data_IF_457471098398
#
_entry.id   IF_457471098398
#
_cell.length_a   1.000
_cell.length_b   1.000
_cell.length_c   1.000
_cell.angle_alpha   90.00
_cell.angle_beta   90.00
_cell.angle_gamma   90.00
#
_symmetry.space_group_name_H-M   'P 1'
#
loop_
_entity.id
_entity.type
_entity.pdbx_description
1 polymer ?
#
# COMPACT_ATOMS: atom_id res chain seq x y z
N UNK A 1 2.96 -18.49 39.20
CA UNK A 1 4.14 -18.64 38.15
C UNK A 1 3.44 -16.88 37.42
N UNK A 2 4.10 -15.90 37.46
CA UNK A 2 3.55 -14.79 36.70
C UNK A 2 4.46 -14.87 35.91
N UNK A 3 3.17 -14.98 34.27
CA UNK A 3 4.13 -14.30 33.21
C UNK A 3 3.61 -12.88 33.41
N UNK A 4 5.19 -12.44 33.36
CA UNK A 4 5.24 -10.75 33.77
C UNK A 4 5.44 -10.59 31.48
N UNK A 5 4.16 -9.88 30.80
CA UNK A 5 4.17 -9.75 29.85
C UNK A 5 5.54 -8.42 29.62
N UNK A 6 6.83 -9.11 29.18
CA UNK A 6 7.38 -8.28 28.95
C UNK A 6 6.47 -7.24 27.94
N UNK A 7 6.18 -5.77 28.20
CA UNK A 7 6.01 -4.66 27.57
C UNK A 7 7.39 -4.48 26.87
N UNK A 8 7.64 -5.31 25.25
CA UNK A 8 8.62 -4.59 24.72
C UNK A 8 8.59 -3.41 24.06
N UNK A 9 8.51 -2.31 24.73
CA UNK A 9 8.66 -1.04 24.32
C UNK A 9 9.76 -1.16 22.76
N UNK A 10 9.14 -1.31 21.64
CA UNK A 10 9.93 -1.62 20.69
C UNK A 10 10.16 0.29 20.70
N UNK A 11 11.50 0.82 20.47
CA UNK A 11 12.23 1.91 20.57
C UNK A 11 11.40 2.40 19.75
N UNK A 12 11.01 3.22 20.03
CA UNK A 12 10.41 4.79 18.24
C UNK A 12 11.17 5.51 18.61
N UNK A 13 11.94 5.12 17.52
CA UNK A 13 12.59 6.24 16.70
C UNK A 13 11.86 7.39 16.03
N UNK A 14 11.99 8.85 16.38
CA UNK A 14 11.25 10.06 15.91
C UNK A 14 12.07 10.76 15.30
N UNK A 15 11.84 10.59 13.73
CA UNK A 15 12.69 11.70 12.70
C UNK A 15 12.32 12.67 12.65
N UNK A 16 13.46 13.18 13.17
CA UNK A 16 13.54 14.73 13.98
C UNK A 16 14.95 15.15 13.13
N UNK A 17 16.02 14.50 12.80
CA UNK A 17 17.49 15.19 12.17
C UNK A 17 17.89 14.30 11.15
N UNK A 18 18.61 14.46 10.63
CA UNK A 18 19.21 13.78 9.57
C UNK A 18 20.16 12.13 10.37
N UNK A 19 20.42 12.51 11.24
CA UNK A 19 21.18 11.32 11.81
C UNK A 19 20.16 10.08 12.22
N UNK A 20 19.18 10.59 12.65
CA UNK A 20 17.92 9.89 12.90
C UNK A 20 17.59 8.62 11.44
N UNK A 21 17.90 8.98 9.97
CA UNK A 21 17.04 8.63 9.24
C UNK A 21 17.16 7.32 9.05
N UNK A 22 18.70 6.86 9.33
CA UNK A 22 19.20 5.43 8.24
C UNK A 22 18.12 4.34 9.41
N UNK A 23 17.97 4.99 11.03
CA UNK A 23 17.77 3.60 12.30
C UNK A 23 16.26 4.11 12.00
N UNK A 24 15.42 5.22 11.67
CA UNK A 24 14.15 5.06 11.30
C UNK A 24 13.37 4.57 10.31
N UNK A 25 14.65 4.68 9.03
CA UNK A 25 13.97 4.27 7.23
C UNK A 25 14.05 2.85 7.68
N UNK A 26 15.61 2.32 8.23
CA UNK A 26 14.84 1.02 8.57
C UNK A 26 13.90 -0.14 9.34
N UNK A 27 13.51 0.60 10.69
CA UNK A 27 11.91 -0.17 11.36
C UNK A 27 10.91 0.21 10.40
N UNK A 28 10.81 1.41 9.49
CA UNK A 28 10.05 1.05 8.33
C UNK A 28 9.40 0.38 7.41
N UNK A 29 11.32 0.02 7.11
CA UNK A 29 11.12 -0.70 5.89
C UNK A 29 10.84 -2.28 6.97
N UNK A 30 11.05 -2.42 7.91
CA UNK A 30 11.07 -3.91 8.46
C UNK A 30 9.42 -4.38 8.77
N UNK A 31 8.63 -2.92 8.91
CA UNK A 31 7.13 -2.65 9.31
C UNK A 31 6.33 -3.38 7.76
N UNK A 32 6.93 -2.57 6.82
CA UNK A 32 6.29 -3.08 5.24
C UNK A 32 6.69 -4.15 5.02
N UNK A 33 8.07 -4.70 4.68
CA UNK A 33 8.44 -5.68 4.57
C UNK A 33 7.54 -7.05 5.12
N UNK A 34 7.50 -6.85 6.51
CA UNK A 34 6.42 -8.16 6.82
C UNK A 34 4.91 -8.23 6.57
N UNK A 35 4.38 -7.05 5.74
CA UNK A 35 3.10 -6.29 5.46
C UNK A 35 3.37 -6.93 4.00
N UNK A 36 4.31 -7.38 3.35
CA UNK A 36 4.91 -7.81 1.83
C UNK A 36 4.37 -6.08 0.77
N UNK A 37 4.97 -4.90 1.65
CA UNK A 37 4.38 -3.86 0.65
C UNK A 37 5.46 -2.90 0.54
N UNK A 38 7.04 -3.29 0.94
CA UNK A 38 7.94 -2.33 0.92
C UNK A 38 8.22 -1.81 -0.84
N UNK A 39 8.00 -2.65 -1.73
CA UNK A 39 8.00 -2.36 -2.89
C UNK A 39 7.17 -1.31 -3.85
N UNK A 40 5.81 -1.15 -3.08
CA UNK A 40 4.95 0.05 -3.22
C UNK A 40 5.63 1.26 -2.26
N UNK A 41 6.75 1.47 -1.48
CA UNK A 41 6.81 2.49 -0.86
C UNK A 41 8.37 2.83 -0.69
N UNK A 42 9.22 2.31 -1.43
CA UNK A 42 10.73 2.55 -1.20
C UNK A 42 11.41 3.36 -2.03
N UNK A 43 11.86 4.30 -1.33
CA UNK A 43 12.05 5.73 -1.73
C UNK A 43 13.20 5.75 -2.71
N UNK A 44 13.72 4.37 -2.77
CA UNK A 44 15.42 4.69 -3.45
C UNK A 44 14.79 4.14 -5.24
N UNK A 45 13.49 3.47 -5.04
CA UNK A 45 13.12 3.58 -6.39
C UNK A 45 12.79 4.46 -7.29
N UNK A 46 12.76 4.46 -8.39
CA UNK A 46 11.77 6.11 -9.07
C UNK A 46 10.63 5.37 -8.99
N UNK A 47 10.08 6.95 -9.48
CA UNK A 47 8.50 6.56 -9.74
C UNK A 47 8.05 5.84 -10.89
N UNK A 48 8.95 5.00 -12.00
CA UNK A 48 8.67 4.10 -12.96
C UNK A 48 8.76 2.76 -12.42
N UNK A 49 9.71 2.63 -11.41
CA UNK A 49 9.47 1.34 -10.48
C UNK A 49 9.52 0.94 -9.92
N UNK A 50 8.50 1.76 -8.94
CA UNK A 50 8.00 1.31 -7.54
C UNK A 50 6.34 0.94 -8.21
N UNK A 51 6.06 0.43 -7.67
CA UNK A 51 4.67 -0.58 -7.93
C UNK A 51 3.57 0.00 -7.46
N UNK A 52 2.41 0.26 -8.13
CA UNK A 52 1.53 0.87 -8.27
C UNK A 52 -0.13 -0.05 -7.81
N UNK A 53 -0.48 0.38 -6.38
CA UNK A 53 -1.73 -0.83 -5.36
C UNK A 53 -2.63 -0.71 -6.80
N UNK A 54 -2.90 0.57 -7.33
CA UNK A 54 -4.35 1.00 -8.13
C UNK A 54 -4.40 -0.12 -9.71
N UNK A 55 -3.06 -0.35 -9.53
CA UNK A 55 -3.14 -0.98 -11.07
C UNK A 55 -3.53 -2.68 -10.71
N UNK A 56 -3.44 -2.96 -9.67
CA UNK A 56 -3.58 -4.14 -9.48
C UNK A 56 -4.90 -4.54 -8.60
N UNK A 57 -5.76 -3.87 -8.81
CA UNK A 57 -7.43 -4.35 -7.96
C UNK A 57 -7.79 -4.90 -9.09
N UNK A 58 -8.60 -6.42 -8.40
CA UNK A 58 -9.11 -6.88 -9.37
C UNK A 58 -9.85 -6.54 -10.28
N UNK A 59 -10.58 -6.67 -11.56
CA UNK A 59 -11.56 -6.56 -12.22
C UNK A 59 -12.66 -8.07 -12.06
N UNK A 60 -13.71 -7.05 -11.54
CA UNK A 60 -14.88 -8.09 -11.34
C UNK A 60 -15.58 -8.22 -12.88
N UNK A 61 -16.08 -9.10 -13.18
CA UNK A 61 -16.60 -10.13 -14.00
C UNK A 61 -18.19 -9.95 -14.36
N UNK A 62 -19.15 -9.17 -15.11
CA UNK A 62 -20.23 -9.64 -15.79
C UNK A 62 -20.65 -10.76 -15.54
N UNK A 63 -21.64 -11.03 -14.93
CA UNK A 63 -22.37 -12.58 -15.28
C UNK A 63 -22.70 -13.08 -16.22
N UNK A 64 -22.80 -11.83 -17.06
CA UNK A 64 -23.44 -11.96 -18.68
C UNK A 64 -22.20 -12.77 -19.37
N UNK A 65 -20.50 -12.86 -19.21
CA UNK A 65 -19.40 -13.02 -19.22
C UNK A 65 -18.65 -14.51 -19.22
N UNK A 66 -20.60 -15.22 -18.23
CA UNK A 66 -20.46 -16.74 -17.98
C UNK A 66 -20.94 -17.88 -18.67
N UNK A 67 -21.84 -16.69 -19.77
CA UNK A 67 -23.15 -17.49 -20.46
C UNK A 67 -22.32 -17.91 -21.52
N UNK A 68 -22.61 -19.01 -22.19
CA UNK A 68 -22.21 -19.65 -23.18
C UNK A 68 -22.60 -19.40 -24.35
N UNK A 69 -23.18 -17.85 -24.91
CA UNK A 69 -23.20 -17.25 -26.15
C UNK A 69 -22.40 -15.79 -25.13
N UNK A 70 -21.79 -15.45 -24.67
CA UNK A 70 -21.48 -14.07 -23.97
C UNK A 70 -20.70 -13.51 -25.03
N UNK A 71 -19.93 -13.88 -26.16
CA UNK A 71 -19.53 -13.18 -27.28
C UNK A 71 -20.93 -13.05 -28.87
N UNK A 72 -21.93 -13.42 -28.53
CA UNK A 72 -22.69 -13.06 -29.28
C UNK A 72 -23.93 -11.56 -28.78
N UNK A 73 -24.13 -11.10 -28.03
CA UNK A 73 -25.02 -10.67 -26.96
C UNK A 73 -24.17 -8.63 -27.72
N UNK A 74 -24.82 -7.91 -27.95
CA UNK A 74 -24.61 -6.38 -28.06
C UNK A 74 -23.89 -6.03 -26.65
N UNK A 75 -23.15 -4.76 -26.74
CA UNK A 75 -22.34 -4.70 -26.03
C UNK A 75 -22.72 -3.62 -25.00
N UNK A 76 -24.59 -2.52 -25.33
CA UNK A 76 -24.71 -2.08 -24.60
C UNK A 76 -26.00 -2.23 -23.66
N UNK A 77 -26.49 -3.78 -23.50
CA UNK A 77 -27.24 -4.79 -22.82
C UNK A 77 -26.87 -4.14 -21.50
N UNK A 78 -27.99 -4.28 -20.69
CA UNK A 78 -27.36 -4.41 -19.39
C UNK A 78 -26.74 -5.59 -18.62
N UNK A 79 -26.42 -6.10 -17.69
CA UNK A 79 -25.51 -7.46 -17.17
C UNK A 79 -26.97 -8.06 -16.66
N UNK A 80 -27.09 -8.97 -17.00
CA UNK A 80 -27.65 -10.43 -16.51
C UNK A 80 -28.10 -10.35 -14.79
N UNK A 81 -28.92 -11.19 -14.11
CA UNK A 81 -28.70 -11.37 -12.54
C UNK A 81 -27.78 -13.02 -12.65
N UNK A 82 -27.74 -12.96 -11.75
CA UNK A 82 -27.00 -14.77 -11.04
C UNK A 82 -28.51 -15.58 -11.31
N UNK A 83 -29.61 -15.58 -11.39
CA UNK A 83 -30.47 -16.51 -11.56
C UNK A 83 -30.96 -17.07 -13.18
N UNK A 84 -30.13 -16.17 -13.82
CA UNK A 84 -29.97 -16.56 -15.11
C UNK A 84 -29.38 -17.11 -15.87
N UNK A 85 -28.18 -17.56 -15.12
CA UNK A 85 -27.21 -18.90 -15.39
C UNK A 85 -27.54 -20.09 -15.04
N UNK A 86 -27.63 -20.71 -16.40
CA UNK A 86 -27.73 -22.53 -16.01
C UNK A 86 -26.50 -23.11 -15.48
N UNK A 87 -26.92 -24.22 -14.54
CA UNK A 87 -25.93 -24.82 -13.55
C UNK A 87 -24.51 -25.10 -13.47
N UNK A 88 -24.23 -25.27 -14.98
CA UNK A 88 -22.92 -24.94 -15.50
C UNK A 88 -22.00 -23.70 -15.85
N UNK A 89 -23.33 -23.00 -16.09
CA UNK A 89 -22.24 -21.54 -16.38
C UNK A 89 -22.40 -20.56 -14.57
N UNK A 90 -23.03 -21.36 -13.77
CA UNK A 90 -23.25 -20.84 -11.99
C UNK A 90 -21.46 -21.37 -11.97
N UNK A 91 -21.38 -22.87 -12.44
CA UNK A 91 -20.44 -23.41 -11.63
C UNK A 91 -18.80 -23.07 -12.38
N UNK A 92 -19.00 -22.90 -13.43
CA UNK A 92 -18.00 -21.40 -13.73
C UNK A 92 -17.31 -20.47 -12.96
N UNK A 93 -18.90 -19.51 -12.83
CA UNK A 93 -18.99 -18.20 -12.37
C UNK A 93 -18.10 -18.80 -10.20
N UNK A 94 -18.89 -19.44 -10.15
CA UNK A 94 -18.12 -19.87 -8.68
C UNK A 94 -16.85 -20.09 -8.27
N UNK A 95 -16.26 -20.87 -9.61
CA UNK A 95 -14.87 -21.05 -9.21
C UNK A 95 -13.67 -19.51 -9.77
N UNK A 96 -14.94 -18.92 -10.92
CA UNK A 96 -14.14 -17.56 -10.75
C UNK A 96 -13.90 -16.76 -9.86
N UNK A 97 -15.51 -16.51 -9.26
CA UNK A 97 -15.23 -15.50 -8.07
C UNK A 97 -14.26 -16.22 -6.57
N UNK A 98 -14.63 -17.34 -6.20
CA UNK A 98 -13.68 -17.93 -5.71
C UNK A 98 -12.18 -17.03 -5.71
N UNK A 99 -11.87 -17.59 -6.83
CA UNK A 99 -10.18 -16.83 -7.33
C UNK A 99 -10.50 -15.47 -7.29
N UNK A 100 -11.61 -14.63 -7.56
CA UNK A 100 -11.73 -12.86 -7.45
C UNK A 100 -11.53 -12.99 -6.22
N UNK A 101 -12.52 -13.10 -5.27
CA UNK A 101 -12.45 -12.97 -3.58
C UNK A 101 -11.02 -13.39 -3.32
N UNK A 102 -10.45 -14.62 -3.40
CA UNK A 102 -8.92 -14.39 -3.16
C UNK A 102 -7.84 -13.47 -3.02
N UNK A 103 -8.13 -12.76 -4.55
CA UNK A 103 -7.20 -12.05 -5.00
C UNK A 103 -7.99 -10.34 -4.77
N UNK A 104 -9.13 -10.21 -4.40
CA UNK A 104 -9.67 -9.15 -3.77
C UNK A 104 -8.87 -8.91 -2.08
N UNK A 105 -9.06 -9.70 -1.51
CA UNK A 105 -8.33 -10.18 0.30
C UNK A 105 -7.04 -9.69 -0.06
N UNK A 106 -6.50 -10.25 -0.77
CA UNK A 106 -5.38 -10.17 -1.18
C UNK A 106 -4.38 -8.39 -1.79
N UNK A 107 -5.71 -7.77 -2.08
CA UNK A 107 -5.36 -6.32 -3.03
C UNK A 107 -5.86 -5.62 -1.40
N UNK A 108 -7.16 -5.92 -1.11
CA UNK A 108 -7.30 -4.87 0.24
C UNK A 108 -6.67 -5.07 1.48
N UNK A 109 -6.04 -6.16 1.80
CA UNK A 109 -5.37 -6.55 2.58
C UNK A 109 -3.86 -5.48 2.51
N UNK A 110 -3.18 -5.24 1.02
CA UNK A 110 -1.75 -4.76 0.78
C UNK A 110 -2.82 -3.20 1.24
N UNK A 111 -3.53 -2.72 0.90
CA UNK A 111 -4.22 -1.26 0.86
C UNK A 111 -4.57 -0.61 2.06
N UNK A 112 -4.77 -1.75 3.46
CA UNK A 112 -4.88 -1.41 4.58
C UNK A 112 -3.25 -1.20 4.82
N UNK A 113 -2.52 -2.03 4.54
CA UNK A 113 -1.02 -2.22 5.07
C UNK A 113 -0.40 -0.79 4.66
N UNK A 114 -0.41 -0.30 3.62
CA UNK A 114 -0.31 1.03 2.87
C UNK A 114 -0.82 2.40 3.32
N UNK A 115 -2.10 2.28 4.03
CA UNK A 115 -2.66 3.17 4.44
C UNK A 115 -2.02 3.66 5.84
N UNK A 116 -1.79 1.91 6.66
CA UNK A 116 -0.90 2.08 8.09
C UNK A 116 0.15 2.57 8.24
N UNK A 117 1.17 2.22 6.73
CA UNK A 117 2.29 2.89 6.66
C UNK A 117 2.02 4.67 6.62
N UNK A 118 1.47 4.93 6.11
CA UNK A 118 0.98 6.33 5.58
C UNK A 118 0.84 6.97 7.23
N UNK A 119 0.25 6.58 8.09
CA UNK A 119 -0.18 6.60 9.83
C UNK A 119 1.27 6.64 10.42
N UNK A 120 1.48 5.56 10.26
CA UNK A 120 3.04 5.55 11.06
C UNK A 120 4.00 6.25 10.36
N UNK A 121 4.62 6.90 9.25
CA UNK A 121 4.78 7.72 9.16
C UNK A 121 4.73 8.81 9.70
N UNK A 122 3.45 9.76 9.66
CA UNK A 122 3.13 10.36 10.35
C UNK A 122 2.67 10.89 11.75
N UNK A 123 2.87 9.70 12.66
CA UNK A 123 3.41 9.65 13.79
C UNK A 123 4.52 9.45 14.40
N UNK A 124 5.88 9.09 13.48
CA UNK A 124 7.45 8.78 13.94
C UNK A 124 7.99 9.84 13.58
N UNK A 125 7.34 11.13 12.24
CA UNK A 125 8.20 12.20 12.28
C UNK A 125 7.94 13.09 13.24
N UNK A 126 9.01 14.27 13.27
CA UNK A 126 8.77 15.31 14.91
C UNK A 126 7.80 15.96 13.79
N UNK A 127 6.82 17.03 14.64
CA UNK A 127 5.86 17.58 14.02
C UNK A 127 6.43 18.82 13.06
N UNK A 128 7.18 19.51 12.72
CA UNK A 128 7.64 20.18 12.07
C UNK A 128 8.02 19.84 10.81
N UNK A 129 7.91 18.49 10.32
CA UNK A 129 8.05 17.56 9.19
C UNK A 129 6.47 17.63 8.82
N UNK A 130 5.03 17.35 9.28
CA UNK A 130 4.48 16.84 9.09
C UNK A 130 3.62 17.93 8.16
N UNK A 131 3.93 19.56 8.16
CA UNK A 131 3.41 19.95 6.82
C UNK A 131 4.04 20.03 5.47
N UNK A 132 5.43 19.40 5.45
CA UNK A 132 6.12 19.11 4.34
C UNK A 132 5.54 17.65 3.42
N UNK A 133 4.76 17.04 4.19
CA UNK A 133 4.16 15.76 3.51
C UNK A 133 2.32 15.60 3.88
N UNK A 134 1.96 16.68 4.20
CA UNK A 134 0.37 16.63 4.48
C UNK A 134 -0.42 16.49 2.88
N UNK A 135 0.28 16.86 1.90
CA UNK A 135 -0.37 16.76 0.63
C UNK A 135 0.11 15.35 -0.07
N UNK A 136 1.26 15.30 0.56
CA UNK A 136 1.50 13.60 -0.04
C UNK A 136 0.54 12.30 0.36
N UNK A 137 0.22 11.84 -0.49
CA UNK A 137 -1.18 10.72 -0.15
C UNK A 137 -0.83 9.23 -0.38
N UNK A 138 0.78 8.99 -1.08
CA UNK A 138 1.14 8.00 -0.71
C UNK A 138 2.30 7.13 0.14
N UNK A 139 2.58 6.20 0.86
CA UNK A 139 3.89 6.16 1.42
C UNK A 139 5.12 6.55 0.91
N UNK A 140 4.86 6.10 -0.55
CA UNK A 140 5.72 6.39 -1.14
C UNK A 140 6.45 7.64 -1.77
N UNK A 141 5.58 8.63 -1.75
CA UNK A 141 5.47 10.21 -2.31
C UNK A 141 6.41 10.94 -0.55
N UNK A 142 5.70 10.76 0.69
CA UNK A 142 5.83 10.83 1.61
C UNK A 142 7.39 10.53 2.34
N UNK A 143 7.94 9.29 1.90
CA UNK A 143 9.18 8.72 2.11
C UNK A 143 10.28 9.18 0.84
N UNK A 144 9.99 9.77 -0.01
CA UNK A 144 10.90 10.94 -1.22
C UNK A 144 10.98 12.08 -0.14
N UNK A 145 9.58 12.59 0.02
CA UNK A 145 9.77 14.12 0.38
C UNK A 145 10.70 14.13 1.53
N UNK A 146 10.47 13.33 2.49
CA UNK A 146 11.23 12.68 3.81
C UNK A 146 12.75 12.91 3.73
N UNK A 147 12.98 11.78 2.28
CA UNK A 147 14.23 11.74 2.18
C UNK A 147 15.13 13.15 1.13
N UNK A 148 14.68 13.18 0.87
CA UNK A 148 15.09 14.68 -0.06
C UNK A 148 15.68 15.54 1.39
N UNK A 149 14.75 15.86 2.49
CA UNK A 149 14.72 16.91 3.73
C UNK A 149 15.80 15.96 4.69
N UNK A 150 15.69 15.15 4.77
CA UNK A 150 16.11 14.90 6.18
C UNK A 150 17.71 13.70 5.85
N UNK A 151 17.77 13.18 3.90
CA UNK A 151 18.79 12.24 4.20
C UNK A 151 19.98 12.81 4.55
N UNK A 152 21.30 12.32 5.29
CA UNK A 152 22.73 12.78 5.31
C UNK A 152 23.37 13.55 4.30
N UNK A 153 23.21 13.14 3.07
CA UNK A 153 24.40 13.16 1.56
C UNK A 153 23.01 14.95 1.42
N UNK A 154 21.99 14.92 1.62
CA UNK A 154 20.96 16.31 1.47
C UNK A 154 20.66 17.38 2.64
N UNK A 155 21.45 16.50 3.57
CA UNK A 155 21.21 18.12 5.10
C UNK A 155 22.84 18.44 5.00
N UNK A 156 23.66 18.19 4.79
CA UNK A 156 25.08 18.34 4.60
C UNK A 156 24.17 20.56 4.24
N UNK A 157 24.01 19.98 3.09
CA UNK A 157 23.43 21.57 2.23
C UNK A 157 22.29 22.23 2.58
N UNK A 158 21.57 21.80 3.28
CA UNK A 158 20.72 22.38 3.80
C UNK A 158 20.82 23.21 5.39
N UNK A 159 21.97 22.45 5.75
CA UNK A 159 22.41 23.49 7.03
C UNK A 159 23.47 24.29 6.23
N UNK A 160 24.41 24.18 5.48
CA UNK A 160 25.16 25.46 4.98
C UNK A 160 24.38 26.95 4.66
N UNK A 161 22.74 26.67 4.77
CA UNK A 161 21.96 27.98 4.05
C UNK A 161 21.13 28.51 5.04
N UNK A 162 21.77 27.69 6.67
CA UNK A 162 21.13 28.68 8.17
C UNK A 162 22.41 29.45 8.68
N UNK A 163 23.26 29.39 8.15
CA UNK A 163 24.42 29.89 9.24
C UNK A 163 24.86 31.04 8.15
#
# INVERSE_FOLDING_TARGET
MGYEDQLITKETVILDKPSDWTKWLFLRKDSADRNGVWEYCNPELTAETVKDITKEKPVDKTFRSFKRNAGTVEPDQPDIEIYELEDDEYGKWQRWHSIYAGKLASYEKRERALAEMNREISRTIASRHITSIQDDSTPYARLVTLKKLLSPSNSERRFELLE
#
